data_IF_787531404412
#
_entry.id   IF_787531404412
#
_cell.length_a   1.000
_cell.length_b   1.000
_cell.length_c   1.000
_cell.angle_alpha   90.00
_cell.angle_beta   90.00
_cell.angle_gamma   90.00
#
_symmetry.space_group_name_H-M   'P 1'
#
loop_
_entity.id
_entity.type
_entity.pdbx_description
1 polymer ?
#
# COMPACT_ATOMS: atom_id res chain seq x y z
N UNK A 1 0.99 -19.66 -5.18
CA UNK A 1 -0.40 -19.13 -5.09
C UNK A 1 0.81 -17.54 -4.96
N UNK A 2 0.23 -16.44 -5.33
CA UNK A 2 0.56 -15.04 -5.25
C UNK A 2 -0.18 -14.15 -4.77
N UNK A 3 0.07 -13.70 -3.45
CA UNK A 3 -1.05 -12.57 -2.82
C UNK A 3 -1.05 -11.30 -3.61
N UNK A 4 -2.56 -11.37 -4.16
CA UNK A 4 -2.77 -9.73 -5.25
C UNK A 4 -3.12 -8.99 -3.97
N UNK A 5 -2.32 -7.62 -3.92
CA UNK A 5 -2.76 -6.16 -3.41
C UNK A 5 -2.65 -5.17 -3.59
N UNK A 6 -3.65 -4.39 -3.63
CA UNK A 6 -4.38 -3.14 -3.98
C UNK A 6 -3.69 -2.40 -2.65
N UNK A 7 -2.83 -1.20 -3.20
CA UNK A 7 -2.54 -0.49 -1.63
C UNK A 7 -1.98 1.20 -2.33
N UNK A 8 -3.08 1.86 -1.08
CA UNK A 8 -3.26 3.83 -1.69
C UNK A 8 -2.69 4.32 -0.19
N UNK A 9 -2.40 5.45 -0.01
CA UNK A 9 -2.36 6.37 0.91
C UNK A 9 -2.68 8.11 0.64
N UNK A 10 -3.33 8.27 1.67
CA UNK A 10 -3.30 9.97 1.56
C UNK A 10 -2.93 10.91 3.01
N UNK A 11 -2.70 12.10 2.39
CA UNK A 11 -2.37 13.33 3.30
C UNK A 11 -3.32 14.63 3.31
N UNK A 12 -4.13 14.68 4.21
CA UNK A 12 -4.86 16.05 3.79
C UNK A 12 -4.95 16.65 5.14
N UNK A 13 -4.87 18.54 5.18
CA UNK A 13 -3.42 18.42 4.24
C UNK A 13 -1.98 17.68 3.91
N UNK A 14 -1.25 17.87 3.35
CA UNK A 14 -0.15 17.22 2.75
C UNK A 14 1.09 18.23 3.09
N UNK A 15 2.32 18.30 4.41
CA UNK A 15 2.06 17.63 5.28
C UNK A 15 0.81 17.59 6.21
N UNK A 16 0.15 16.58 6.96
CA UNK A 16 -1.05 16.85 7.99
C UNK A 16 -1.30 15.38 7.91
N UNK A 17 -2.61 15.09 8.18
CA UNK A 17 -3.11 14.12 8.61
C UNK A 17 -3.41 12.95 7.87
N UNK A 18 -2.56 11.75 8.02
CA UNK A 18 -2.08 11.00 7.10
C UNK A 18 -2.65 9.62 7.00
N UNK A 19 -3.27 9.09 6.26
CA UNK A 19 -4.21 7.88 6.41
C UNK A 19 -3.24 6.86 4.84
N UNK A 20 -3.46 5.32 5.27
CA UNK A 20 -2.87 4.63 4.36
C UNK A 20 -4.12 3.21 4.24
N UNK A 21 -4.00 2.70 3.50
CA UNK A 21 -4.97 1.44 2.98
C UNK A 21 -4.91 0.52 2.21
N UNK A 22 -4.76 -0.78 2.07
CA UNK A 22 -5.25 -2.12 1.54
C UNK A 22 -6.30 -2.51 1.00
N UNK A 23 -6.34 -3.49 0.35
CA UNK A 23 -6.91 -4.36 0.01
C UNK A 23 -6.21 -5.82 -0.58
N UNK A 24 -6.38 -6.95 0.43
CA UNK A 24 -5.44 -7.79 -0.68
C UNK A 24 -6.89 -8.95 -0.78
N UNK A 25 -6.67 -9.87 -2.05
CA UNK A 25 -7.10 -11.11 -2.61
C UNK A 25 -7.03 -12.16 -2.29
N UNK A 26 -7.57 -12.86 -1.24
CA UNK A 26 -7.06 -14.68 -0.70
C UNK A 26 -8.05 -15.54 -1.93
N UNK A 27 -7.27 -16.21 -2.58
CA UNK A 27 -8.37 -17.20 -3.33
C UNK A 27 -8.89 -18.46 -2.32
N UNK A 28 -10.16 -18.28 -2.91
CA UNK A 28 -10.95 -19.30 -2.23
C UNK A 28 -11.62 -20.44 -2.99
N UNK A 29 -11.78 -21.56 -2.26
CA UNK A 29 -12.75 -22.45 -3.08
C UNK A 29 -13.63 -22.57 -3.99
N UNK A 30 -14.51 -22.01 -3.50
CA UNK A 30 -15.84 -20.77 -4.65
C UNK A 30 -15.77 -20.47 -5.55
N UNK A 31 -14.72 -20.30 -6.14
CA UNK A 31 -14.12 -18.88 -7.03
C UNK A 31 -14.39 -17.57 -6.77
N UNK A 32 -14.80 -17.56 -5.58
CA UNK A 32 -15.01 -15.35 -5.37
C UNK A 32 -13.82 -15.36 -4.39
N UNK A 33 -12.71 -14.57 -4.35
CA UNK A 33 -11.57 -14.31 -3.22
C UNK A 33 -11.97 -13.69 -2.21
N UNK A 34 -11.78 -14.07 -1.27
CA UNK A 34 -11.93 -13.29 0.37
C UNK A 34 -11.19 -11.94 0.17
N UNK A 35 -11.81 -10.75 0.57
CA UNK A 35 -11.04 -9.22 0.41
C UNK A 35 -10.86 -9.18 1.77
N UNK A 36 -9.90 -8.70 2.21
CA UNK A 36 -9.22 -7.83 3.31
C UNK A 36 -9.30 -6.33 3.17
N UNK A 37 -9.73 -5.55 3.99
CA UNK A 37 -9.73 -4.76 3.93
C UNK A 37 -9.07 -3.93 4.83
N UNK A 38 -8.06 -3.27 5.14
CA UNK A 38 -7.28 -2.93 6.32
C UNK A 38 -6.47 -1.60 6.18
N UNK A 39 -6.93 -0.47 7.23
CA UNK A 39 -6.32 0.73 7.10
C UNK A 39 -5.97 1.66 8.60
N UNK A 40 -5.34 2.58 8.09
CA UNK A 40 -5.18 3.62 9.68
C UNK A 40 -4.31 4.59 8.93
N UNK A 41 -4.48 5.61 10.15
CA UNK A 41 -3.59 6.53 10.31
C UNK A 41 -2.64 6.95 11.53
N UNK A 42 -2.34 8.27 10.68
CA UNK A 42 -0.98 9.03 11.66
C UNK A 42 -1.80 10.45 11.35
N UNK A 43 -1.16 11.63 12.68
CA UNK A 43 -1.99 12.34 13.06
C UNK A 43 -1.06 13.36 12.67
N UNK A 44 0.19 12.92 11.66
CA UNK A 44 1.08 14.02 10.98
C UNK A 44 2.01 13.05 10.12
N UNK A 45 1.79 13.48 8.66
CA UNK A 45 2.19 12.52 7.56
C UNK A 45 2.76 13.26 6.49
N UNK A 46 2.89 12.61 4.95
CA UNK A 46 2.65 13.01 3.87
C UNK A 46 1.96 11.93 2.46
N UNK A 47 1.82 12.23 1.76
CA UNK A 47 1.01 11.32 0.62
C UNK A 47 2.15 9.79 0.68
N UNK A 48 3.46 10.47 0.33
CA UNK A 48 4.19 9.28 -0.05
C UNK A 48 4.70 8.78 1.27
N UNK A 49 4.30 9.25 2.36
CA UNK A 49 4.89 8.20 3.56
C UNK A 49 3.85 7.15 3.80
N UNK A 50 2.45 7.66 3.82
CA UNK A 50 1.19 6.92 3.50
C UNK A 50 0.97 5.30 2.44
N UNK A 51 1.45 6.05 1.44
CA UNK A 51 1.67 5.06 0.32
C UNK A 51 2.51 3.97 0.53
N UNK A 52 3.64 4.41 0.67
CA UNK A 52 4.76 3.62 1.37
C UNK A 52 4.53 2.56 2.83
N UNK A 53 3.42 2.94 3.64
CA UNK A 53 3.21 2.46 4.80
C UNK A 53 1.97 1.43 4.50
N UNK A 54 1.22 1.70 3.75
CA UNK A 54 0.42 0.95 2.88
C UNK A 54 1.11 -0.48 2.10
N UNK A 55 1.60 -0.30 2.10
CA UNK A 55 3.13 -1.61 1.44
C UNK A 55 3.27 -2.45 2.51
N UNK A 56 3.96 -1.27 3.31
CA UNK A 56 4.32 -2.44 4.80
C UNK A 56 3.49 -3.01 5.24
N UNK A 57 2.47 -2.23 5.54
CA UNK A 57 1.74 -3.24 6.22
C UNK A 57 0.81 -4.31 5.69
N UNK A 58 0.64 -3.81 4.54
CA UNK A 58 0.32 -5.36 3.43
C UNK A 58 1.42 -6.46 3.75
N UNK A 59 2.48 -5.69 3.55
CA UNK A 59 3.44 -7.18 3.51
C UNK A 59 3.93 -7.65 4.96
N UNK A 60 3.79 -6.99 5.60
CA UNK A 60 3.42 -7.77 6.90
C UNK A 60 2.45 -8.44 7.69
N UNK A 61 0.90 -8.13 6.94
CA UNK A 61 -0.23 -8.40 7.26
C UNK A 61 0.03 -9.83 7.19
N UNK A 62 1.16 -10.15 5.78
CA UNK A 62 1.09 -11.65 5.03
C UNK A 62 2.22 -12.43 5.52
N UNK A 63 2.65 -12.30 6.74
CA UNK A 63 4.46 -12.89 6.78
C UNK A 63 5.11 -14.07 6.44
N UNK A 64 3.98 -15.13 5.89
CA UNK A 64 3.84 -16.30 5.49
C UNK A 64 4.21 -15.89 3.71
N UNK A 65 3.35 -15.40 3.29
CA UNK A 65 3.59 -15.61 1.62
C UNK A 65 4.94 -14.86 1.37
N UNK A 66 4.70 -15.70 0.16
CA UNK A 66 6.94 -15.29 -0.47
C UNK A 66 6.49 -14.72 -2.16
N UNK A 67 5.19 -14.65 -2.77
CA UNK A 67 5.25 -14.10 -3.80
C UNK A 67 3.85 -12.94 -3.63
N UNK A 68 4.16 -12.05 -4.21
CA UNK A 68 3.00 -10.21 -4.04
C UNK A 68 3.00 -9.93 -5.25
N UNK A 69 2.22 -9.52 -5.86
CA UNK A 69 1.91 -8.41 -6.91
C UNK A 69 0.81 -7.70 -6.54
N UNK A 70 1.67 -6.38 -6.18
CA UNK A 70 0.90 -5.03 -5.79
C UNK A 70 0.86 -4.00 -6.72
N UNK A 71 -0.48 -3.77 -6.58
CA UNK A 71 -0.84 -2.38 -7.51
C UNK A 71 -0.93 -1.64 -6.69
N UNK A 72 -0.25 -0.33 -7.34
CA UNK A 72 -0.49 1.21 -6.94
C UNK A 72 -0.34 2.18 -7.86
N UNK A 73 -0.97 3.48 -7.28
CA UNK A 73 -1.17 4.53 -7.94
C UNK A 73 0.19 5.26 -8.39
N UNK A 74 0.77 5.09 -6.83
CA UNK A 74 2.17 5.79 -6.38
C UNK A 74 3.75 4.90 -6.88
N UNK A 75 3.71 6.04 -8.15
CA UNK A 75 4.71 5.68 -8.97
C UNK A 75 6.31 6.27 -7.85
N UNK A 76 5.83 7.00 -7.28
CA UNK A 76 7.18 7.31 -5.89
C UNK A 76 7.68 5.87 -5.44
N UNK A 77 6.54 5.29 -4.68
CA UNK A 77 6.55 3.65 -4.20
C UNK A 77 7.25 2.98 -5.09
N UNK A 78 6.66 2.39 -6.17
CA UNK A 78 7.23 1.75 -7.23
C UNK A 78 8.64 1.85 -8.18
N UNK A 79 8.81 3.28 -8.19
CA UNK A 79 10.28 3.66 -8.61
C UNK A 79 11.33 3.15 -7.96
N UNK A 80 11.24 3.32 -6.63
CA UNK A 80 11.67 3.35 -5.56
C UNK A 80 12.01 1.61 -4.77
N UNK A 81 11.21 0.75 -5.09
CA UNK A 81 11.06 -0.24 -4.80
C UNK A 81 12.00 -1.09 -5.72
N UNK A 82 11.45 -0.86 -7.32
CA UNK A 82 12.20 -1.11 -8.51
C UNK A 82 13.72 -0.48 -8.56
N UNK A 83 14.46 0.32 -7.64
CA UNK A 83 15.70 0.76 -7.78
C UNK A 83 15.99 1.68 -9.11
N UNK A 84 15.00 1.96 -9.65
CA UNK A 84 14.61 2.64 -10.91
C UNK A 84 14.88 4.29 -10.19
N UNK A 85 14.88 4.82 -8.67
CA UNK A 85 14.70 5.61 -7.92
C UNK A 85 15.59 5.99 -6.72
N UNK A 86 17.00 6.83 -6.35
CA UNK A 86 17.31 6.70 -5.37
C UNK A 86 16.62 7.21 -4.23
N UNK A 87 16.64 5.95 -2.69
CA UNK A 87 15.92 6.53 -2.15
C UNK A 87 16.15 7.62 -0.98
N UNK A 88 16.41 8.98 -1.63
CA UNK A 88 16.56 10.48 -0.84
C UNK A 88 15.81 10.80 0.66
N UNK A 89 14.55 9.95 0.37
CA UNK A 89 13.77 10.31 1.44
C UNK A 89 12.78 9.57 1.81
N UNK A 90 12.57 9.49 3.00
CA UNK A 90 11.59 8.52 4.21
C UNK A 90 12.27 7.30 4.37
N UNK A 91 13.67 7.60 4.56
CA UNK A 91 14.98 6.29 4.94
C UNK A 91 14.42 5.92 5.84
N UNK A 92 13.52 6.02 7.06
CA UNK A 92 13.36 5.23 7.89
C UNK A 92 12.02 4.22 7.72
N UNK A 93 11.21 4.71 6.58
CA UNK A 93 9.86 3.50 6.31
C UNK A 93 10.71 2.67 5.40
N UNK A 94 11.67 3.14 4.29
CA UNK A 94 12.76 2.45 3.64
C UNK A 94 12.75 1.16 4.14
N UNK A 95 13.83 1.23 4.86
CA UNK A 95 14.30 0.57 6.12
C UNK A 95 13.20 -0.67 7.04
N UNK A 96 12.01 -0.06 7.36
CA UNK A 96 11.09 -1.05 7.48
C UNK A 96 10.60 -1.97 6.35
N UNK A 97 10.52 -1.37 4.87
CA UNK A 97 10.04 -2.13 3.82
C UNK A 97 11.43 -3.18 3.93
N UNK A 98 12.38 -2.92 3.71
CA UNK A 98 13.56 -3.66 3.60
C UNK A 98 13.40 -5.12 4.06
N UNK A 99 12.83 -4.29 5.51
CA UNK A 99 12.99 -5.72 6.80
C UNK A 99 11.68 -6.59 6.17
N UNK A 100 10.38 -5.96 5.80
CA UNK A 100 9.27 -6.71 5.39
C UNK A 100 9.24 -7.23 4.11
N UNK A 101 10.13 -6.52 2.55
CA UNK A 101 10.00 -7.50 1.75
C UNK A 101 10.97 -8.57 1.38
N UNK A 102 11.99 -8.55 2.90
CA UNK A 102 13.07 -9.90 2.72
C UNK A 102 12.62 -10.89 2.46
N UNK A 103 13.11 -11.65 1.34
CA UNK A 103 13.24 -12.91 0.84
C UNK A 103 11.15 -13.05 -0.01
N UNK A 104 10.86 -11.76 -0.14
CA UNK A 104 9.48 -11.88 -1.02
C UNK A 104 9.91 -11.21 -2.81
N UNK A 105 9.19 -11.94 -3.30
CA UNK A 105 8.64 -11.69 -4.59
C UNK A 105 8.08 -10.41 -4.92
N UNK A 106 8.34 -9.66 -5.41
CA UNK A 106 7.04 -8.39 -5.53
C UNK A 106 6.91 -8.32 -7.31
N UNK A 107 5.92 -8.61 -7.40
CA UNK A 107 5.94 -7.51 -9.04
C UNK A 107 4.91 -6.31 -8.63
N UNK A 108 5.16 -5.08 -9.57
CA UNK A 108 4.31 -4.17 -9.33
C UNK A 108 3.77 -3.92 -10.29
N UNK A 109 2.62 -3.44 -10.57
CA UNK A 109 1.86 -2.79 -11.72
C UNK A 109 0.94 -1.55 -10.67
N UNK A 110 2.05 -0.73 -11.58
CA UNK A 110 1.10 0.96 -11.72
C UNK A 110 -0.11 0.87 -12.02
N UNK A 111 -0.96 1.33 -11.46
CA UNK A 111 -2.63 1.66 -11.89
C UNK A 111 -2.51 2.75 -11.59
N UNK A 112 -3.83 3.58 -12.72
CA UNK A 112 -4.02 5.09 -12.72
C UNK A 112 -4.83 5.64 -11.86
N UNK A 113 -4.86 6.51 -10.80
CA UNK A 113 -5.41 6.76 -9.65
C UNK A 113 -6.59 7.12 -10.36
N UNK A 114 -8.07 6.91 -9.78
CA UNK A 114 -9.07 7.57 -10.36
C UNK A 114 -9.62 6.87 -11.93
N UNK A 115 -9.32 5.61 -12.31
CA UNK A 115 -9.50 5.02 -13.45
C UNK A 115 -10.70 3.66 -13.64
N UNK A 116 -11.27 4.10 -12.39
CA UNK A 116 -12.44 2.54 -12.36
C UNK A 116 -12.08 1.68 -11.77
N UNK A 117 -11.20 1.38 -11.06
CA UNK A 117 -9.91 0.23 -10.66
C UNK A 117 -11.27 -0.23 -9.50
N UNK A 118 -12.09 -1.45 -8.98
CA UNK A 118 -13.09 -1.26 -8.14
C UNK A 118 -12.07 -0.96 -6.93
N UNK A 119 -10.63 -2.08 -6.91
CA UNK A 119 -9.85 -2.30 -5.78
C UNK A 119 -9.37 -1.24 -5.11
N UNK A 120 -8.64 -0.28 -6.47
CA UNK A 120 -8.07 0.89 -6.29
C UNK A 120 -8.61 1.96 -5.56
N UNK A 121 -10.13 2.22 -6.10
CA UNK A 121 -11.23 3.14 -5.19
C UNK A 121 -11.29 2.71 -3.72
N UNK A 122 -11.83 1.31 -4.02
CA UNK A 122 -11.39 0.87 -2.63
C UNK A 122 -10.12 1.62 -1.64
N UNK A 123 -9.10 1.42 -1.92
CA UNK A 123 -8.06 1.90 -0.99
C UNK A 123 -8.01 3.31 -0.94
N UNK A 124 -8.55 3.98 -1.90
CA UNK A 124 -8.25 5.43 -1.94
C UNK A 124 -9.09 5.86 -1.31
N UNK A 125 -10.34 5.85 -0.64
CA UNK A 125 -11.62 5.52 -0.21
C UNK A 125 -11.55 5.43 1.55
N UNK A 126 -10.73 4.05 1.55
CA UNK A 126 -10.06 3.79 3.43
C UNK A 126 -9.24 4.94 3.38
N UNK A 127 -8.43 4.96 2.43
CA UNK A 127 -7.15 6.03 3.08
C UNK A 127 -7.23 7.35 3.54
N UNK A 128 -8.52 8.13 2.40
CA UNK A 128 -9.01 9.49 2.41
C UNK A 128 -9.93 9.24 4.13
N UNK A 129 -10.23 8.23 4.43
CA UNK A 129 -11.50 8.28 5.63
C UNK A 129 -10.31 8.52 6.75
N UNK A 130 -9.12 7.74 6.58
CA UNK A 130 -8.71 7.68 7.93
C UNK A 130 -7.20 9.19 8.16
N UNK A 131 -7.37 10.30 7.21
CA UNK A 131 -7.01 11.39 7.39
C UNK A 131 -8.09 11.95 8.30
N UNK A 132 -9.41 11.84 8.10
CA UNK A 132 -10.03 12.73 9.31
C UNK A 132 -10.51 12.07 10.58
N UNK A 133 -9.77 11.01 11.02
CA UNK A 133 -10.27 9.87 11.68
C UNK A 133 -8.86 10.57 13.22
N UNK A 134 -9.95 11.02 13.95
CA UNK A 134 -9.35 12.05 15.27
C UNK A 134 -8.86 10.63 16.15
N UNK A 135 -8.26 10.32 16.15
CA UNK A 135 -6.94 9.61 17.35
C UNK A 135 -7.03 10.28 18.38
#
# INVERSE_FOLDING_TARGET
MTQTIYTDGSSIPNPGPGGWAFCALTDSSDNSPYEWHVSGGEPHSTNNRMELTAVIEALNFFPNKKKFHIYSDSQYVIKCATGEYTRKKNTDLWKKYEISSHGKKIKWTWVKGHSNDKYNEIVDVLAKKETKTKK
#
